data_IF_645906225728
#
_entry.id   IF_645906225728
#
_cell.length_a   1.000
_cell.length_b   1.000
_cell.length_c   1.000
_cell.angle_alpha   90.00
_cell.angle_beta   90.00
_cell.angle_gamma   90.00
#
_symmetry.space_group_name_H-M   'P 1'
#
loop_
_entity.id
_entity.type
_entity.pdbx_description
1 polymer ?
#
# COMPACT_ATOMS: atom_id res chain seq x y z
N UNK A 1 -40.05 -10.95 19.29
CA UNK A 1 -39.42 -10.96 17.87
C UNK A 1 -38.20 -10.16 18.50
N UNK A 2 -37.27 -10.61 18.60
CA UNK A 2 -35.36 -10.20 18.37
C UNK A 2 -34.70 -10.09 17.11
N UNK A 3 -34.64 -8.73 16.70
CA UNK A 3 -34.33 -8.38 15.42
C UNK A 3 -32.47 -8.90 16.01
N UNK A 4 -32.22 -9.29 15.22
CA UNK A 4 -30.54 -10.14 15.67
C UNK A 4 -29.81 -8.24 14.47
N UNK A 5 -29.12 -7.62 15.01
CA UNK A 5 -28.41 -6.58 14.32
C UNK A 5 -27.31 -7.33 14.06
N UNK A 6 -27.01 -8.16 12.83
CA UNK A 6 -25.42 -8.35 12.56
C UNK A 6 -24.93 -7.24 11.98
N UNK A 7 -23.68 -6.67 12.89
CA UNK A 7 -22.83 -5.98 12.77
C UNK A 7 -21.61 -6.64 11.11
N UNK A 8 -21.88 -5.89 10.17
CA UNK A 8 -20.87 -6.04 9.42
C UNK A 8 -19.28 -5.86 10.11
N UNK A 9 -18.52 -6.74 10.12
CA UNK A 9 -16.68 -6.24 10.75
C UNK A 9 -16.51 -5.69 9.45
N UNK A 10 -15.95 -4.57 9.48
CA UNK A 10 -15.16 -4.01 8.45
C UNK A 10 -13.43 -4.88 8.58
N UNK A 11 -13.11 -5.71 7.77
CA UNK A 11 -12.07 -6.40 7.92
C UNK A 11 -10.75 -4.95 7.36
N UNK A 12 -10.05 -4.91 8.09
CA UNK A 12 -9.07 -4.31 7.84
C UNK A 12 -8.41 -4.78 7.23
N UNK A 13 -8.54 -4.16 5.59
CA UNK A 13 -7.68 -4.39 3.85
C UNK A 13 -6.21 -4.06 4.28
N UNK A 14 -5.31 -5.13 5.47
CA UNK A 14 -3.86 -4.86 5.83
C UNK A 14 -3.16 -4.84 4.43
N UNK A 15 -2.09 -4.34 4.58
CA UNK A 15 -1.07 -4.32 3.52
C UNK A 15 -0.33 -5.59 3.16
N UNK A 16 0.37 -6.10 2.80
CA UNK A 16 1.03 -7.17 2.50
C UNK A 16 2.33 -7.43 1.30
N UNK A 17 3.45 -7.50 2.03
CA UNK A 17 4.26 -8.05 0.71
C UNK A 17 3.77 -9.02 -0.95
N UNK A 18 4.27 -8.08 -1.90
CA UNK A 18 3.16 -8.40 -2.91
C UNK A 18 2.34 -7.61 -3.79
N UNK A 19 1.71 -6.69 -2.68
CA UNK A 19 1.26 -5.56 -3.19
C UNK A 19 1.73 -4.74 -4.27
N UNK A 20 1.20 -4.00 -5.04
CA UNK A 20 1.09 -3.16 -5.96
C UNK A 20 0.40 -2.09 -5.84
N UNK A 21 1.06 -0.81 -5.32
CA UNK A 21 0.30 0.24 -5.35
C UNK A 21 0.66 1.07 -5.79
N UNK A 22 -0.57 2.47 -6.12
CA UNK A 22 -0.21 3.26 -6.85
C UNK A 22 0.24 4.46 -5.97
N UNK A 23 1.51 5.31 -6.52
CA UNK A 23 2.00 6.15 -5.68
C UNK A 23 1.24 7.51 -6.40
N UNK A 24 1.24 8.39 -5.13
CA UNK A 24 0.16 9.81 -5.82
C UNK A 24 1.26 10.82 -5.83
N UNK A 25 2.41 10.46 -6.00
CA UNK A 25 3.36 11.42 -6.91
C UNK A 25 4.59 10.63 -6.92
N UNK A 26 5.27 10.28 -8.43
CA UNK A 26 6.14 9.72 -8.49
C UNK A 26 7.66 10.12 -8.43
N UNK A 27 8.49 9.62 -8.13
CA UNK A 27 10.08 9.97 -7.70
C UNK A 27 10.72 10.76 -8.86
N UNK A 28 10.56 10.20 -9.67
CA UNK A 28 10.63 10.94 -10.92
C UNK A 28 9.83 10.80 -12.81
N UNK A 29 10.08 12.20 -12.83
CA UNK A 29 9.27 11.52 -14.77
C UNK A 29 9.90 10.76 -15.42
N UNK A 30 10.44 9.87 -15.45
CA UNK A 30 10.88 8.23 -15.66
C UNK A 30 10.30 7.34 -15.04
N UNK A 31 10.40 7.10 -13.87
CA UNK A 31 9.19 6.37 -12.98
C UNK A 31 7.99 5.93 -13.19
N UNK A 32 7.53 4.60 -12.86
CA UNK A 32 6.74 4.13 -13.21
C UNK A 32 5.56 4.98 -12.03
N UNK A 33 4.25 5.21 -12.26
CA UNK A 33 3.34 5.27 -10.98
C UNK A 33 2.88 4.41 -9.76
N UNK A 34 3.13 2.93 -10.32
CA UNK A 34 3.11 2.12 -9.59
C UNK A 34 4.37 1.30 -8.69
N UNK A 35 4.17 0.74 -7.36
CA UNK A 35 5.13 0.09 -6.62
C UNK A 35 4.92 -1.00 -6.05
N UNK A 36 5.70 -1.78 -6.16
CA UNK A 36 5.51 -3.19 -5.38
C UNK A 36 6.07 -3.71 -4.38
N UNK A 37 5.22 -3.32 -3.12
CA UNK A 37 5.40 -3.89 -1.57
C UNK A 37 6.30 -4.68 -1.62
N UNK A 38 7.42 -4.83 -0.99
CA UNK A 38 8.32 -5.75 -0.52
C UNK A 38 8.47 -6.50 0.69
N UNK A 39 8.66 -5.43 1.52
CA UNK A 39 8.35 -5.48 3.05
C UNK A 39 8.23 -4.81 4.01
N UNK A 40 6.93 -4.88 4.81
CA UNK A 40 7.17 -3.72 6.12
C UNK A 40 8.80 -3.43 6.90
N UNK A 41 9.17 -2.63 7.05
CA UNK A 41 10.09 -2.38 8.24
C UNK A 41 9.65 -2.00 9.15
N UNK A 42 8.68 -1.12 9.43
CA UNK A 42 7.92 -0.90 10.56
C UNK A 42 7.05 0.59 10.34
N UNK A 43 6.04 0.55 11.39
CA UNK A 43 4.83 0.64 11.46
C UNK A 43 4.19 2.05 10.10
N UNK A 44 3.90 1.59 8.97
CA UNK A 44 3.57 2.34 7.93
C UNK A 44 4.71 2.85 7.18
N UNK A 45 5.77 1.92 7.17
CA UNK A 45 7.12 1.90 6.49
C UNK A 45 7.33 1.26 5.53
N UNK A 46 7.22 0.95 4.17
CA UNK A 46 7.08 -0.06 3.49
C UNK A 46 8.45 0.27 2.33
N UNK A 47 9.60 -0.88 2.48
CA UNK A 47 10.09 -0.83 1.35
C UNK A 47 9.28 -1.56 -0.07
N UNK A 48 9.58 -1.09 -0.97
CA UNK A 48 9.03 -1.24 -2.50
C UNK A 48 9.87 -1.06 -3.45
N UNK A 49 9.52 -1.31 -4.45
CA UNK A 49 9.75 -1.41 -5.68
C UNK A 49 9.52 -0.99 -6.58
N UNK A 50 10.36 0.08 -7.41
CA UNK A 50 9.29 0.58 -8.62
C UNK A 50 9.85 0.81 -9.75
N UNK A 51 9.64 -0.02 -11.24
CA UNK A 51 10.10 -0.56 -12.48
C UNK A 51 10.73 1.06 -13.00
N UNK A 52 11.84 1.20 -13.63
CA UNK A 52 12.68 2.22 -14.14
C UNK A 52 13.05 2.93 -13.10
N UNK A 53 13.05 2.72 -11.50
CA UNK A 53 13.39 3.68 -10.19
C UNK A 53 14.45 3.10 -9.81
N UNK A 54 14.00 1.46 -9.24
CA UNK A 54 14.59 0.76 -8.03
C UNK A 54 13.59 0.98 -6.89
N UNK A 55 14.81 0.68 -5.46
CA UNK A 55 13.72 0.42 -4.56
C UNK A 55 13.64 1.61 -3.75
N UNK A 56 12.95 2.23 -2.88
CA UNK A 56 12.57 3.08 -1.95
C UNK A 56 11.33 3.05 -0.89
N UNK A 57 12.03 4.02 0.41
CA UNK A 57 11.18 3.52 1.74
C UNK A 57 9.49 4.06 0.64
N UNK A 58 8.32 3.81 1.03
CA UNK A 58 7.34 4.18 0.75
C UNK A 58 6.65 4.36 2.23
N UNK A 59 6.22 5.83 2.87
CA UNK A 59 5.30 5.63 4.14
C UNK A 59 3.69 6.11 3.87
N UNK A 60 2.90 5.37 4.72
CA UNK A 60 1.49 5.57 4.86
C UNK A 60 0.78 6.72 4.30
N UNK A 61 0.25 6.76 3.21
CA UNK A 61 -0.36 7.85 2.24
C UNK A 61 0.41 8.35 1.30
N UNK A 62 1.83 7.82 1.11
CA UNK A 62 2.05 8.41 -0.08
C UNK A 62 2.00 7.44 -1.41
N UNK A 63 0.73 6.52 -1.27
CA UNK A 63 0.12 5.63 -1.93
C UNK A 63 -1.19 5.26 -1.88
N UNK A 64 -2.38 4.97 -2.50
CA UNK A 64 -3.20 4.30 -2.50
C UNK A 64 -2.94 2.91 -3.04
N UNK A 65 -4.30 1.84 -2.87
CA UNK A 65 -4.20 0.69 -2.60
C UNK A 65 -5.32 0.04 -3.75
#
# INVERSE_FOLDING_TARGET
MSVRRSSVATVPVSLSAGTWVKLKTPPSLYSFEEALLLCEQDEGRWVAWIPDFGEIILIDGQFDR
#
